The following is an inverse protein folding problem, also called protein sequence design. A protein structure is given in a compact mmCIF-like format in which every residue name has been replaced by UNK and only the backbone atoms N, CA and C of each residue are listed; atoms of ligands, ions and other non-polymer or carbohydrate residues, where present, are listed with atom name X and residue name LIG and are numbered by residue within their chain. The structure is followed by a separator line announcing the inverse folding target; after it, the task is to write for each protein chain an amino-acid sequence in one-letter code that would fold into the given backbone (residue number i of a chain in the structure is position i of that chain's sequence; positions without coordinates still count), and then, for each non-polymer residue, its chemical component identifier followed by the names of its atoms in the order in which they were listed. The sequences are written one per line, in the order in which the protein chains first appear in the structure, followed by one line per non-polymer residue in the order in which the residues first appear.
data_IF_147108215472
#
_entry.id   IF_147108215472
#
_cell.length_a   1.000
_cell.length_b   1.000
_cell.length_c   1.000
_cell.angle_alpha   90.00
_cell.angle_beta   90.00
_cell.angle_gamma   90.00
#
_symmetry.space_group_name_H-M   'P 1'
#
loop_
_entity.id
_entity.type
_entity.pdbx_description
1 polymer ?
#
# COMPACT_ATOMS: atom_id res chain seq x y z
N UNK A 1 23.49 -3.13 -10.25
CA UNK A 1 22.94 -2.38 -9.56
C UNK A 1 22.03 -1.17 -9.57
N UNK A 2 20.78 -0.96 -10.16
CA UNK A 2 20.48 0.64 -10.38
C UNK A 2 19.20 1.01 -9.64
N UNK A 3 19.07 2.52 -9.21
CA UNK A 3 17.81 2.62 -8.75
C UNK A 3 16.89 3.63 -9.91
N UNK A 4 15.40 3.21 -9.64
CA UNK A 4 14.62 3.83 -11.02
C UNK A 4 14.50 5.33 -10.62
N UNK A 5 13.56 5.48 -11.98
CA UNK A 5 13.26 7.09 -11.69
C UNK A 5 12.00 6.94 -10.41
N UNK A 6 11.23 5.61 -10.30
CA UNK A 6 10.14 5.62 -9.26
C UNK A 6 10.86 5.50 -7.90
N UNK A 7 11.83 4.97 -7.74
CA UNK A 7 13.00 4.90 -6.49
C UNK A 7 12.74 3.53 -6.06
N UNK A 8 12.21 2.47 -7.33
CA UNK A 8 12.73 1.08 -6.96
C UNK A 8 13.90 0.66 -7.36
N UNK A 9 14.98 0.02 -6.72
CA UNK A 9 16.20 -0.43 -6.28
C UNK A 9 16.16 -1.75 -7.07
N UNK A 10 16.89 -1.88 -7.80
CA UNK A 10 17.09 -3.00 -8.72
C UNK A 10 17.94 -3.72 -9.02
N UNK A 11 18.51 -5.24 -8.73
CA UNK A 11 20.01 -6.00 -8.70
C UNK A 11 19.95 -6.57 -9.37
N UNK A 12 20.71 -7.11 -10.49
CA UNK A 12 21.23 -7.82 -11.49
C UNK A 12 21.64 -8.79 -11.47
N UNK A 13 21.97 -9.95 -12.36
CA UNK A 13 22.88 -10.95 -12.27
C UNK A 13 23.63 -9.93 -13.14
N UNK A 14 24.87 -11.34 -13.52
CA UNK A 14 25.58 -11.18 -14.84
C UNK A 14 25.50 -11.16 -16.21
N UNK A 15 23.51 -11.67 -16.67
CA UNK A 15 23.01 -11.63 -17.68
C UNK A 15 22.10 -10.52 -18.01
N UNK A 16 21.80 -9.66 -16.72
CA UNK A 16 20.93 -8.42 -16.87
C UNK A 16 19.49 -8.92 -16.45
N UNK A 17 19.37 -10.21 -15.70
CA UNK A 17 18.13 -10.52 -15.45
C UNK A 17 17.99 -10.05 -13.89
N UNK A 18 16.76 -9.46 -13.46
CA UNK A 18 16.66 -8.63 -12.32
C UNK A 18 16.61 -10.52 -10.82
N UNK A 19 17.31 -10.22 -10.17
CA UNK A 19 17.27 -11.13 -9.21
C UNK A 19 16.53 -10.59 -8.02
N UNK A 20 16.87 -9.33 -7.80
CA UNK A 20 15.74 -8.79 -6.34
C UNK A 20 15.58 -7.58 -6.72
N UNK A 21 14.25 -6.50 -5.89
CA UNK A 21 14.02 -5.26 -6.31
C UNK A 21 13.26 -5.39 -4.98
N UNK A 22 13.29 -3.81 -4.43
CA UNK A 22 13.09 -3.21 -3.29
C UNK A 22 11.69 -3.05 -3.26
N UNK A 23 11.14 -3.41 -4.40
CA UNK A 23 9.57 -3.00 -4.37
C UNK A 23 8.73 -4.18 -4.18
N UNK A 24 9.38 -5.38 -3.92
CA UNK A 24 8.93 -6.65 -3.36
C UNK A 24 8.71 -6.94 -2.28
N UNK A 25 9.58 -5.96 -1.39
CA UNK A 25 9.87 -5.74 0.17
C UNK A 25 9.37 -4.66 1.14
N UNK A 26 8.02 -4.68 0.67
CA UNK A 26 7.01 -3.29 1.50
C UNK A 26 7.39 -3.21 3.25
N UNK A 27 7.62 -1.79 3.39
CA UNK A 27 8.33 -1.82 4.91
C UNK A 27 6.49 -1.06 5.82
N UNK A 28 6.82 0.46 5.92
CA UNK A 28 5.78 1.22 6.32
C UNK A 28 5.08 1.83 5.63
N UNK A 29 5.34 2.07 4.26
CA UNK A 29 5.64 2.85 2.93
C UNK A 29 4.99 1.93 1.84
N UNK A 30 3.91 2.97 0.52
CA UNK A 30 4.24 2.46 -0.34
C UNK A 30 4.50 3.71 -1.38
N UNK A 31 5.38 3.63 -2.45
CA UNK A 31 5.48 5.00 -3.42
C UNK A 31 4.85 4.33 -4.86
N UNK A 32 4.58 5.63 -5.88
CA UNK A 32 3.75 5.59 -7.15
C UNK A 32 4.27 4.36 -7.71
N UNK A 33 3.56 3.76 -8.26
CA UNK A 33 4.10 2.68 -9.00
C UNK A 33 4.31 1.14 -8.16
N UNK A 34 4.56 1.21 -6.66
CA UNK A 34 4.28 -0.05 -6.01
C UNK A 34 3.45 -0.97 -6.07
N UNK A 35 3.41 -1.93 -5.87
CA UNK A 35 2.36 -3.04 -5.94
C UNK A 35 2.58 -3.50 -4.22
N UNK A 36 1.58 -3.37 -3.65
CA UNK A 36 1.26 -4.36 -2.20
C UNK A 36 0.51 -5.40 -2.95
N UNK A 37 0.94 -6.60 -2.82
CA UNK A 37 0.98 -8.43 -3.23
C UNK A 37 0.43 -8.86 -1.87
N UNK A 38 -1.04 -9.96 -2.50
CA UNK A 38 -1.36 -10.71 -1.15
C UNK A 38 -0.39 -11.64 -0.79
N UNK A 39 -0.16 -11.64 0.47
CA UNK A 39 1.05 -12.05 1.57
C UNK A 39 1.80 -11.59 1.40
N UNK A 40 2.22 -10.07 1.23
CA UNK A 40 2.79 -8.77 1.71
C UNK A 40 2.16 -8.21 2.97
N UNK A 41 2.65 -7.30 3.27
CA UNK A 41 1.90 -6.67 4.62
C UNK A 41 2.92 -4.89 4.37
N UNK A 42 1.89 -3.87 4.58
CA UNK A 42 2.71 -2.71 5.15
C UNK A 42 2.60 -3.19 6.92
N UNK A 43 3.57 -2.97 7.54
CA UNK A 43 3.81 -2.46 9.21
C UNK A 43 3.89 -1.22 9.78
N UNK A 44 3.24 -0.63 10.02
CA UNK A 44 3.83 0.50 10.71
C UNK A 44 5.12 0.52 12.22
N UNK A 45 5.42 1.91 11.65
CA UNK A 45 6.65 1.65 12.74
C UNK A 45 5.85 1.74 13.83
N UNK A 46 6.79 1.88 15.12
CA UNK A 46 6.52 1.79 16.88
C UNK A 46 6.18 2.51 17.19
N UNK A 47 6.68 4.36 16.29
CA UNK A 47 7.01 5.75 16.55
C UNK A 47 7.83 6.57 15.42
N UNK A 48 7.47 7.56 15.28
CA UNK A 48 7.85 8.38 14.20
C UNK A 48 10.12 8.36 14.38
N UNK A 49 9.97 7.97 15.78
CA UNK A 49 11.42 7.89 16.04
C UNK A 49 12.36 6.36 16.33
N UNK A 50 10.84 5.31 16.13
CA UNK A 50 11.58 3.91 16.06
C UNK A 50 10.78 3.27 15.20
N UNK A 51 11.47 2.86 14.19
CA UNK A 51 11.65 2.04 12.82
C UNK A 51 11.21 0.86 13.37
N UNK A 52 11.30 0.14 14.33
CA UNK A 52 10.77 -1.29 14.85
C UNK A 52 9.50 -1.68 14.25
N UNK A 53 9.04 -2.83 14.51
CA UNK A 53 7.49 -3.68 14.35
C UNK A 53 6.48 -2.85 14.81
N UNK A 54 5.52 -2.11 14.42
CA UNK A 54 4.48 -1.33 15.65
C UNK A 54 3.22 -2.87 15.34
N UNK A 55 2.07 -2.01 15.98
CA UNK A 55 0.75 -2.69 16.29
C UNK A 55 -0.12 -3.32 15.00
N UNK A 56 0.27 -1.90 13.79
CA UNK A 56 -0.66 -1.80 12.86
C UNK A 56 -0.70 -2.08 11.77
N UNK A 57 -1.41 -3.02 10.97
CA UNK A 57 -0.11 -3.37 9.49
C UNK A 57 -1.65 -3.28 8.88
N UNK A 58 -1.27 -3.75 6.94
CA UNK A 58 -2.37 -2.99 6.40
C UNK A 58 -1.73 -4.52 5.11
N UNK A 59 -2.71 -5.32 4.73
CA UNK A 59 -2.54 -6.25 4.04
C UNK A 59 -4.01 -6.38 2.89
N UNK A 60 -3.63 -7.05 1.67
CA UNK A 60 -4.70 -7.19 0.49
C UNK A 60 -5.19 -8.89 0.54
N UNK A 61 -6.11 -9.15 0.41
CA UNK A 61 -6.67 -10.78 0.47
C UNK A 61 -7.95 -10.64 -0.78
N UNK A 62 -7.53 -11.94 -1.14
CA UNK A 62 -8.94 -12.46 -2.13
C UNK A 62 -10.33 -11.47 -1.93
N UNK A 63 -10.59 -11.03 -0.77
CA UNK A 63 -11.65 -10.29 -0.61
C UNK A 63 -11.74 -8.94 -0.33
N UNK A 64 -10.48 -8.00 -0.62
CA UNK A 64 -10.19 -6.59 -0.72
C UNK A 64 -8.73 -6.48 0.61
N UNK A 65 -8.83 -4.82 0.65
CA UNK A 65 -7.43 -4.45 1.25
C UNK A 65 -8.34 -4.10 3.13
N UNK A 66 -7.64 -4.65 4.12
CA UNK A 66 -7.80 -4.64 5.44
C UNK A 66 -6.69 -4.25 6.17
N UNK A 67 -7.18 -3.31 7.15
CA UNK A 67 -5.98 -2.90 8.19
C UNK A 67 -6.28 -3.79 9.40
N UNK A 68 -5.25 -4.24 10.38
CA UNK A 68 -5.17 -5.19 11.41
C UNK A 68 -4.70 -4.66 12.86
N UNK A 69 -4.88 -5.02 13.95
CA UNK A 69 -4.68 -4.83 14.89
C UNK A 69 -3.85 -5.82 15.47
N UNK A 70 -2.25 -6.04 15.73
CA UNK A 70 -1.72 -7.05 16.05
C UNK A 70 -1.71 -7.73 17.44
N UNK A 71 -2.25 -6.72 18.01
CA UNK A 71 -2.10 -7.18 19.70
C UNK A 71 -3.26 -8.23 20.24
N UNK A 72 -3.86 -8.38 19.14
CA UNK A 72 -4.84 -9.45 19.93
C UNK A 72 -4.56 -10.91 18.63
N UNK A 73 -5.21 -12.10 19.20
CA UNK A 73 -5.26 -13.30 18.69
C UNK A 73 -6.39 -14.05 19.17
N UNK A 74 -7.32 -13.93 17.78
CA UNK A 74 -7.05 -13.50 16.84
C UNK A 74 -7.23 -12.04 16.09
N UNK A 75 -5.93 -12.19 15.22
CA UNK A 75 -6.13 -10.16 14.88
C UNK A 75 -7.46 -9.38 14.90
N UNK A 76 -7.42 -8.74 15.03
CA UNK A 76 -8.78 -7.40 15.18
C UNK A 76 -8.67 -6.67 14.14
N UNK A 77 -9.43 -7.03 13.52
CA UNK A 77 -9.84 -5.91 11.59
C UNK A 77 -10.38 -4.67 12.35
N UNK A 78 -9.59 -3.50 12.27
CA UNK A 78 -10.05 -2.22 12.69
C UNK A 78 -10.20 -1.47 11.23
N UNK A 79 -9.59 -1.83 9.93
CA UNK A 79 -10.41 -0.77 8.70
C UNK A 79 -10.02 -2.28 7.53
N UNK A 80 -11.56 -1.75 6.67
CA UNK A 80 -11.78 -2.98 6.19
C UNK A 80 -12.27 -1.97 4.16
N UNK A 81 -11.89 -2.65 3.43
CA UNK A 81 -12.31 -2.38 2.01
C UNK A 81 -12.69 -3.15 1.31
N UNK A 82 -14.02 -3.91 1.26
CA UNK A 82 -14.49 -4.86 0.15
C UNK A 82 -14.50 -4.88 -0.98
N UNK A 83 -13.88 -6.17 -2.02
CA UNK A 83 -14.41 -5.57 -3.31
C UNK A 83 -15.48 -6.84 -3.25
N UNK A 84 -16.40 -6.90 -4.03
CA UNK A 84 -17.43 -8.18 -4.79
C UNK A 84 -17.11 -7.94 -5.98
N UNK A 85 -17.83 -9.56 -6.94
CA UNK A 85 -17.35 -9.92 -7.80
C UNK A 85 -17.02 -10.95 -8.39
N UNK A 86 -17.35 -11.88 -9.66
CA UNK A 86 -16.50 -12.97 -9.96
C UNK A 86 -15.06 -12.66 -9.99
N UNK A 87 -14.06 -13.88 -9.69
CA UNK A 87 -12.72 -13.95 -10.04
C UNK A 87 -12.65 -14.10 -11.66
N UNK A 88 -11.90 -12.81 -12.15
CA UNK A 88 -11.71 -13.06 -13.30
C UNK A 88 -9.98 -12.95 -13.60
N UNK A 89 -9.32 -13.48 -12.68
CA UNK A 89 -8.20 -13.48 -12.80
C UNK A 89 -7.59 -14.25 -11.88
N UNK A 90 -6.51 -15.04 -12.76
CA UNK A 90 -5.38 -16.16 -11.55
C UNK A 90 -4.32 -15.30 -10.73
N UNK A 91 -3.96 -14.22 -11.21
CA UNK A 91 -3.11 -13.83 -10.45
C UNK A 91 -3.46 -13.44 -9.23
N UNK A 92 -2.27 -12.85 -8.21
CA UNK A 92 -2.45 -12.40 -6.90
C UNK A 92 -3.52 -11.84 -6.79
N UNK A 93 -3.38 -11.30 -5.49
CA UNK A 93 -4.98 -10.04 -5.61
C UNK A 93 -3.28 -9.01 -5.27
N UNK A 94 -3.91 -7.55 -5.81
CA UNK A 94 -2.95 -6.95 -5.18
C UNK A 94 -3.72 -4.99 -5.16
N UNK A 95 -2.84 -4.80 -4.73
CA UNK A 95 -3.22 -2.68 -4.80
C UNK A 95 -2.08 -2.34 -5.27
N UNK A 96 -2.26 -1.15 -5.87
CA UNK A 96 -1.18 -0.66 -6.37
C UNK A 96 -1.49 0.90 -6.22
N UNK A 97 -0.58 1.74 -5.95
CA UNK A 97 -0.42 3.30 -5.68
C UNK A 97 -0.31 3.89 -6.68
N UNK A 98 -1.42 4.27 -7.49
CA UNK A 98 -0.86 5.03 -8.62
C UNK A 98 -1.23 6.86 -8.43
N UNK A 99 -1.16 7.66 -9.26
CA UNK A 99 -1.40 9.34 -9.27
C UNK A 99 -2.60 9.14 -9.39
N UNK A 100 -3.60 9.72 -8.32
CA UNK A 100 -5.06 9.90 -8.36
C UNK A 100 -5.58 8.88 -7.80
N UNK A 101 -5.10 7.32 -7.09
CA UNK A 101 -5.53 6.51 -6.62
C UNK A 101 -4.96 5.42 -5.89
N UNK A 102 -5.17 4.66 -4.69
CA UNK A 102 -4.99 3.49 -4.01
C UNK A 102 -6.04 2.33 -5.27
N UNK A 103 -5.14 1.76 -6.39
CA UNK A 103 -6.35 0.81 -7.32
C UNK A 103 -6.08 -0.48 -6.48
N UNK A 104 -7.34 -1.11 -6.51
CA UNK A 104 -7.89 -2.68 -5.55
C UNK A 104 -7.91 -3.73 -7.03
N UNK A 105 -7.14 -4.53 -7.16
CA UNK A 105 -6.85 -5.60 -8.41
C UNK A 105 -6.81 -7.11 -7.50
N UNK A 106 -8.53 -7.17 -6.98
CA UNK A 106 -8.68 -8.35 -6.10
C UNK A 106 -9.33 -9.66 -7.31
N UNK A 107 -10.20 -9.44 -7.92
CA UNK A 107 -10.66 -9.85 -8.80
C UNK A 107 -10.28 -9.73 -10.32
N UNK A 108 -9.31 -8.79 -10.42
CA UNK A 108 -8.75 -8.75 -12.13
C UNK A 108 -7.30 -8.48 -11.96
N UNK A 109 -6.88 -8.21 -12.95
CA UNK A 109 -5.07 -8.13 -13.15
C UNK A 109 -5.25 -7.12 -14.41
N UNK A 110 -4.04 -6.41 -14.74
CA UNK A 110 -3.39 -5.55 -15.62
C UNK A 110 -3.24 -6.03 -16.58
N UNK A 111 -3.67 -5.80 -17.82
CA UNK A 111 -4.36 -4.53 -18.03
C UNK A 111 -5.59 -4.14 -18.19
N UNK A 112 -6.50 -4.99 -17.21
CA UNK A 112 -7.59 -4.58 -16.77
C UNK A 112 -8.17 -3.62 -16.33
N UNK A 113 -9.18 -2.95 -15.88
CA UNK A 113 -9.84 -1.52 -15.13
C UNK A 113 -9.17 -2.80 -13.58
N UNK A 114 -9.19 -1.83 -12.51
CA UNK A 114 -9.08 -1.95 -11.55
C UNK A 114 -11.03 -2.68 -10.95
N UNK A 115 -10.68 -3.79 -9.67
CA UNK A 115 -12.35 -3.67 -9.59
C UNK A 115 -12.55 -2.58 -8.25
N UNK A 116 -11.98 -2.05 -7.48
CA UNK A 116 -12.34 -1.31 -7.18
C UNK A 116 -11.18 -0.13 -6.75
N UNK A 117 -11.24 1.10 -6.47
CA UNK A 117 -10.29 2.32 -6.38
C UNK A 117 -10.53 3.38 -4.79
N UNK A 118 -9.22 3.60 -4.05
CA UNK A 118 -9.65 4.77 -3.34
C UNK A 118 -8.93 5.85 -3.59
N UNK A 119 -9.87 6.83 -3.49
CA UNK A 119 -9.39 8.36 -4.67
C UNK A 119 -8.31 9.28 -3.51
N UNK A 120 -7.45 9.20 -4.18
CA UNK A 120 -5.95 9.73 -3.80
C UNK A 120 -5.81 11.18 -4.54
N UNK A 121 -5.79 12.71 -3.35
CA UNK A 121 -5.35 13.56 -4.36
C UNK A 121 -4.30 13.73 -5.72
N UNK A 122 -4.81 13.94 -7.11
CA UNK A 122 -4.05 14.27 -8.12
C UNK A 122 -2.60 14.71 -7.37
N UNK A 123 -0.98 13.82 -7.86
CA UNK A 123 0.05 14.26 -7.60
C UNK A 123 0.37 15.53 -8.31
N UNK A 124 1.10 16.61 -7.57
CA UNK A 124 1.48 17.90 -8.07
C UNK A 124 3.30 18.27 -7.59
N UNK A 125 3.30 16.83 -7.31
CA UNK A 125 5.09 16.94 -6.72
C UNK A 125 5.18 15.03 -6.39
N UNK A 126 6.04 14.69 -5.62
CA UNK A 126 6.46 13.68 -5.11
C UNK A 126 5.69 13.40 -4.35
N UNK A 127 5.02 12.23 -4.34
CA UNK A 127 3.84 11.84 -3.33
C UNK A 127 4.40 10.21 -2.68
N UNK A 128 3.92 10.27 -1.11
CA UNK A 128 4.29 8.57 -1.04
C UNK A 128 3.13 7.82 0.20
N UNK A 129 2.81 7.29 0.15
CA UNK A 129 1.71 6.41 1.20
C UNK A 129 2.22 5.91 2.32
N UNK A 130 2.20 6.18 3.84
CA UNK A 130 2.62 6.14 5.03
C UNK A 130 1.66 5.20 5.59
N UNK A 131 1.89 4.11 6.40
CA UNK A 131 0.80 3.43 7.41
C UNK A 131 1.34 3.98 8.69
N UNK A 132 1.33 4.68 9.72
CA UNK A 132 0.88 5.65 10.91
C UNK A 132 1.38 4.71 12.18
N UNK A 133 1.83 5.22 12.81
CA UNK A 133 2.00 4.10 14.09
C UNK A 133 0.76 4.25 15.08
N UNK A 134 -0.42 5.36 14.65
CA UNK A 134 -1.15 5.03 14.45
C UNK A 134 -2.90 4.03 14.17
N UNK A 135 -2.06 3.83 13.19
CA UNK A 135 -2.98 3.05 12.19
C UNK A 135 -3.43 3.23 11.44
N UNK A 136 -3.39 5.25 11.16
CA UNK A 136 -3.48 5.62 9.57
C UNK A 136 -2.96 5.39 8.63
N UNK A 137 -3.50 5.11 7.52
CA UNK A 137 -3.06 5.42 5.93
C UNK A 137 -2.67 6.77 5.23
N UNK A 138 -1.80 7.51 5.83
CA UNK A 138 -1.93 8.46 5.20
C UNK A 138 -0.98 8.91 3.27
N UNK A 139 -1.83 9.51 2.81
CA UNK A 139 -0.83 9.91 1.66
C UNK A 139 0.19 11.55 2.04
N UNK A 140 1.45 11.69 1.88
CA UNK A 140 2.13 13.08 2.01
C UNK A 140 2.40 13.11 0.93
N UNK A 141 2.42 14.35 0.33
CA UNK A 141 2.98 15.31 -0.43
C UNK A 141 4.15 16.20 -0.72
N UNK A 142 5.14 16.01 -1.10
CA UNK A 142 6.03 16.78 -1.48
C UNK A 142 5.63 18.34 -2.03
N UNK A 143 5.74 19.31 -1.18
CA UNK A 143 5.88 21.07 -1.16
C UNK A 143 6.85 21.67 -1.19
N UNK A 144 7.07 22.78 0.29
CA UNK A 144 7.76 22.75 0.75
C UNK A 144 8.25 22.46 2.15
N UNK A 145 7.83 21.13 2.03
CA UNK A 145 8.50 20.11 2.93
C UNK A 145 6.95 19.09 2.76
N UNK A 146 7.19 17.58 3.57
CA UNK A 146 5.94 16.99 3.09
C UNK A 146 4.75 17.13 3.88
N UNK A 147 4.07 17.37 3.25
CA UNK A 147 2.63 17.35 3.88
C UNK A 147 1.46 16.64 3.39
N UNK A 148 0.94 16.21 4.98
CA UNK A 148 -0.46 15.19 4.40
C UNK A 148 -1.20 16.20 3.36
N UNK A 149 -2.12 15.13 2.53
CA UNK A 149 -3.09 15.48 1.94
C UNK A 149 -4.00 14.69 1.62
N UNK A 150 -4.06 13.06 2.32
CA UNK A 150 -5.20 12.71 2.34
C UNK A 150 -4.82 11.82 3.37
N UNK A 151 -6.10 11.07 4.37
CA UNK A 151 -5.75 10.18 4.96
C UNK A 151 -6.86 8.87 4.91
N UNK A 152 -6.78 7.80 4.31
CA UNK A 152 -6.93 6.95 3.71
C UNK A 152 -8.50 5.81 4.98
N UNK A 153 -7.53 6.10 5.99
CA UNK A 153 -8.59 5.04 6.82
C UNK A 153 -9.47 5.81 7.88
N UNK A 154 -8.58 7.61 7.77
CA UNK A 154 -9.85 8.28 8.85
C UNK A 154 -11.03 9.07 8.63
N UNK A 155 -11.60 8.67 7.36
CA UNK A 155 -12.65 8.73 7.00
C UNK A 155 -13.82 8.11 7.44
N UNK A 156 -13.51 7.29 7.88
CA UNK A 156 -14.37 6.17 8.44
C UNK A 156 -14.99 6.26 9.93
N UNK A 157 -14.56 7.17 10.49
CA UNK A 157 -15.26 8.04 11.83
C UNK A 157 -16.30 8.69 12.17
N UNK A 158 -16.75 9.36 10.63
CA UNK A 158 -18.10 9.94 10.62
C UNK A 158 -19.45 8.96 10.17
N UNK A 159 -19.56 7.88 11.06
CA UNK A 159 -20.99 7.21 11.05
C UNK A 159 -21.21 6.67 12.21
N UNK A 160 -21.61 7.34 13.29
CA UNK A 160 -22.19 6.09 14.13
C UNK A 160 -23.14 7.34 14.81
#
# INVERSE_FOLDING_TARGET
MQITDTGNLVLFDTNNVIVWQSFDHPTDSLVPGQKLVEGQKLVASVSPTNWGKGLYSVEVTNKGLFGYLETTNPRRVYYRYLVNGPDRSKERSYVRFLNGSLALFIHSAEPSRPDGAIRVPLASSAQYMKLMPDGHLIVLEWQSGWRVVADLFGASRRRM
#
